data_IF_632975924283
#
_entry.id   IF_632975924283
#
_cell.length_a   1.000
_cell.length_b   1.000
_cell.length_c   1.000
_cell.angle_alpha   90.00
_cell.angle_beta   90.00
_cell.angle_gamma   90.00
#
_symmetry.space_group_name_H-M   'P 1'
#
loop_
_entity.id
_entity.type
_entity.pdbx_description
1 polymer ?
#
# COMPACT_ATOMS: atom_id res chain seq x y z
N UNK A 1 -14.35 0.45 37.15
CA UNK A 1 -15.61 0.89 36.80
C UNK A 1 -15.40 0.23 35.04
N UNK A 2 -15.52 -0.42 34.38
CA UNK A 2 -15.52 -1.26 33.50
C UNK A 2 -15.79 0.16 31.97
N UNK A 3 -14.86 1.28 31.51
CA UNK A 3 -15.48 1.75 30.05
C UNK A 3 -14.51 0.73 29.11
N UNK A 4 -16.21 0.40 28.61
CA UNK A 4 -15.96 -0.79 27.57
C UNK A 4 -15.81 0.26 26.37
N UNK A 5 -14.54 0.64 25.98
CA UNK A 5 -13.86 1.33 24.99
C UNK A 5 -13.69 0.55 23.51
N UNK A 6 -14.06 0.81 22.77
CA UNK A 6 -13.47 0.70 21.27
C UNK A 6 -12.48 0.99 21.01
N UNK A 7 -11.83 0.56 20.06
CA UNK A 7 -10.28 0.34 19.46
C UNK A 7 -10.62 0.50 18.07
N UNK A 8 -10.05 1.41 17.15
CA UNK A 8 -9.74 1.67 15.77
C UNK A 8 -8.63 1.77 15.19
N UNK A 9 -8.18 1.37 14.25
CA UNK A 9 -7.28 1.51 13.24
C UNK A 9 -6.95 2.90 12.70
N UNK A 10 -6.17 4.48 13.49
CA UNK A 10 -6.68 5.35 12.67
C UNK A 10 -6.08 5.42 11.77
N UNK A 11 -6.92 6.04 10.84
CA UNK A 11 -7.65 6.14 8.74
C UNK A 11 -6.44 7.02 8.25
N UNK A 12 -6.26 7.53 8.95
CA UNK A 12 -5.03 8.92 8.63
C UNK A 12 -3.32 8.46 8.49
N UNK A 13 -3.26 6.51 9.56
CA UNK A 13 -2.18 5.65 9.59
C UNK A 13 -1.51 4.76 8.76
N UNK A 14 -0.85 4.53 7.38
CA UNK A 14 -0.18 3.33 6.61
C UNK A 14 0.47 2.49 7.65
N UNK A 15 0.46 1.57 7.71
CA UNK A 15 0.58 0.36 8.23
C UNK A 15 1.36 -0.46 7.36
N UNK A 16 2.75 -0.89 7.15
CA UNK A 16 4.28 -1.02 6.11
C UNK A 16 4.32 -2.10 7.05
N UNK A 17 4.45 -3.45 6.81
CA UNK A 17 4.86 -4.98 7.32
C UNK A 17 6.09 -4.63 5.95
N UNK A 18 7.37 -5.23 6.73
CA UNK A 18 8.60 -6.27 6.00
C UNK A 18 9.94 -6.59 8.03
N UNK A 19 9.96 -7.71 6.69
CA UNK A 19 10.24 -8.35 8.14
C UNK A 19 10.12 -9.04 9.18
N UNK A 20 10.33 -8.69 10.44
CA UNK A 20 9.79 -9.13 11.78
C UNK A 20 9.45 -7.72 12.42
N UNK A 21 8.70 -6.48 11.58
CA UNK A 21 8.71 -5.22 11.96
C UNK A 21 7.73 -4.51 11.19
N UNK A 22 7.37 -3.49 11.82
CA UNK A 22 5.96 -2.75 10.88
C UNK A 22 6.66 -0.93 11.18
N UNK A 23 6.62 -0.56 10.42
CA UNK A 23 6.41 1.05 10.04
C UNK A 23 5.13 1.28 9.67
N UNK A 24 5.05 2.70 10.44
CA UNK A 24 3.62 3.13 10.96
C UNK A 24 3.85 4.77 10.33
N UNK A 25 3.23 5.19 9.64
CA UNK A 25 3.35 6.75 8.57
C UNK A 25 1.99 7.19 8.78
N UNK A 26 2.41 8.51 9.13
CA UNK A 26 1.27 9.51 9.24
C UNK A 26 1.81 10.99 8.58
N UNK A 27 1.34 11.39 7.29
CA UNK A 27 2.13 12.65 7.03
C UNK A 27 1.96 13.55 8.39
N UNK A 28 3.29 14.12 8.09
CA UNK A 28 4.02 15.30 8.93
C UNK A 28 3.74 15.02 10.49
N UNK A 29 3.67 13.75 10.63
CA UNK A 29 4.29 13.27 12.11
C UNK A 29 5.43 12.45 12.08
N UNK A 30 6.24 12.33 13.27
CA UNK A 30 7.26 11.33 13.26
C UNK A 30 6.73 10.15 12.84
N UNK A 31 7.28 9.26 12.37
CA UNK A 31 7.48 7.71 11.70
C UNK A 31 7.57 7.12 12.97
N UNK A 32 6.66 5.69 13.26
CA UNK A 32 6.71 4.67 14.28
C UNK A 32 7.34 3.54 14.08
N UNK A 33 8.48 3.23 14.24
CA UNK A 33 9.04 1.61 13.71
C UNK A 33 8.62 0.84 15.39
N UNK A 34 8.11 -0.46 15.02
CA UNK A 34 7.74 -1.40 16.04
C UNK A 34 8.55 -3.00 15.08
N UNK A 35 9.12 -3.27 16.19
CA UNK A 35 9.80 -4.46 15.93
C UNK A 35 11.12 -4.57 17.39
N UNK A 36 11.14 -5.65 17.64
CA UNK A 36 10.19 -7.08 16.62
C UNK A 36 9.22 -6.79 17.26
N UNK A 37 8.21 -6.93 16.41
CA UNK A 37 7.08 -8.12 17.12
C UNK A 37 6.56 -9.09 15.63
N UNK A 38 5.23 -9.77 16.60
CA UNK A 38 5.10 -10.99 16.00
C UNK A 38 4.02 -10.36 14.74
N UNK A 39 4.54 -10.27 13.09
CA UNK A 39 3.80 -9.40 12.46
C UNK A 39 2.58 -10.22 12.14
N UNK A 40 2.34 -11.35 11.80
CA UNK A 40 1.56 -11.79 11.75
C UNK A 40 0.39 -11.61 12.46
N UNK A 41 0.34 -11.77 13.85
CA UNK A 41 -0.32 -11.44 15.12
C UNK A 41 -1.12 -9.84 15.09
N UNK A 42 0.19 -9.05 14.67
CA UNK A 42 0.01 -7.61 14.46
C UNK A 42 -1.24 -7.01 12.98
N UNK A 43 -0.82 -7.84 11.88
CA UNK A 43 -1.42 -8.27 10.67
C UNK A 43 -3.12 -8.34 10.65
N UNK A 44 -3.38 -9.66 11.45
CA UNK A 44 -4.48 -9.99 11.80
C UNK A 44 -5.31 -9.12 12.48
N UNK A 45 -4.52 -8.24 13.77
CA UNK A 45 -5.39 -7.25 14.26
C UNK A 45 -4.96 -6.48 13.80
N UNK A 46 -4.62 -5.52 12.76
CA UNK A 46 -5.03 -4.27 11.81
C UNK A 46 -5.89 -4.49 10.85
N UNK A 47 -5.94 -5.86 10.66
CA UNK A 47 -6.85 -5.87 9.09
C UNK A 47 -8.32 -5.87 10.06
N UNK A 48 -8.58 -6.65 11.17
CA UNK A 48 -9.36 -6.57 12.10
C UNK A 48 -10.19 -5.54 12.80
N UNK A 49 -9.43 -4.04 12.78
CA UNK A 49 -9.00 -2.77 13.90
C UNK A 49 -9.83 -2.11 12.48
N UNK A 50 -9.47 -2.13 10.99
CA UNK A 50 -10.40 -1.39 10.14
C UNK A 50 -11.36 -1.21 10.17
N UNK A 51 -12.66 -1.51 10.98
CA UNK A 51 -13.95 -1.39 11.78
C UNK A 51 -13.39 -1.41 13.59
N UNK A 52 -14.52 -0.58 14.25
CA UNK A 52 -14.51 -0.38 15.56
C UNK A 52 -14.22 -1.84 16.43
N UNK A 53 -13.61 -2.38 17.10
CA UNK A 53 -13.67 -3.17 18.17
C UNK A 53 -13.76 -3.00 19.70
N UNK A 54 -14.85 -4.33 20.17
CA UNK A 54 -14.43 -3.71 21.84
C UNK A 54 -13.10 -4.23 21.92
N UNK A 55 -12.62 -3.70 23.43
CA UNK A 55 -11.20 -4.19 24.25
C UNK A 55 -11.24 -5.71 24.27
N UNK A 56 -12.42 -6.72 24.96
CA UNK A 56 -12.21 -7.81 24.70
C UNK A 56 -12.01 -8.62 23.35
N UNK A 57 -12.64 -8.10 22.12
CA UNK A 57 -12.43 -8.97 21.08
C UNK A 57 -10.42 -8.61 20.60
N UNK A 58 -9.62 -7.41 20.83
CA UNK A 58 -9.11 -6.81 20.28
C UNK A 58 -7.31 -7.68 21.49
N UNK A 59 -8.04 -7.49 22.59
CA UNK A 59 -7.16 -8.51 23.27
C UNK A 59 -6.80 -10.01 23.49
N UNK A 60 -8.05 -10.79 22.67
CA UNK A 60 -7.66 -11.93 21.88
C UNK A 60 -6.50 -11.96 20.46
N UNK A 61 -6.18 -10.42 19.83
CA UNK A 61 -6.28 -10.74 18.75
C UNK A 61 -4.10 -9.86 19.15
N UNK A 62 -4.37 -9.17 20.07
CA UNK A 62 -2.91 -8.40 20.32
C UNK A 62 -2.50 -8.20 21.98
N UNK A 63 -1.48 -8.45 22.15
CA UNK A 63 -0.66 -8.20 23.57
C UNK A 63 -0.84 -6.85 24.11
N UNK A 64 -1.51 -6.74 25.37
CA UNK A 64 -1.34 -5.67 26.08
C UNK A 64 -0.38 -4.41 25.91
N UNK A 65 0.99 -4.69 25.74
CA UNK A 65 2.06 -3.85 25.49
C UNK A 65 1.87 -3.56 24.30
N UNK A 66 1.80 -4.35 23.17
CA UNK A 66 2.06 -3.91 21.75
C UNK A 66 0.64 -2.34 21.56
N UNK A 67 -0.28 -2.94 22.12
CA UNK A 67 -1.90 -2.15 22.17
C UNK A 67 -1.16 -0.96 22.63
N UNK A 68 -0.39 -1.15 23.82
CA UNK A 68 -0.39 0.04 24.88
C UNK A 68 0.84 1.13 23.71
N UNK A 69 1.59 0.34 23.09
CA UNK A 69 2.72 1.62 22.47
C UNK A 69 2.02 1.68 21.32
N UNK A 70 0.49 1.12 20.54
CA UNK A 70 0.08 1.68 19.19
C UNK A 70 -0.78 2.56 19.92
N UNK A 71 -1.51 2.66 20.47
CA UNK A 71 -2.09 3.82 21.41
C UNK A 71 -1.62 4.71 21.19
N UNK A 72 -0.47 4.62 22.65
CA UNK A 72 0.52 5.89 22.87
C UNK A 72 1.20 6.80 21.70
N UNK A 73 1.36 5.99 20.61
CA UNK A 73 2.05 6.22 19.39
C UNK A 73 0.65 6.95 18.04
N UNK A 74 -0.77 6.82 18.57
CA UNK A 74 -2.22 7.56 17.92
C UNK A 74 -1.76 6.27 16.78
N UNK A 75 -1.46 5.35 16.35
CA UNK A 75 -1.57 4.40 15.33
C UNK A 75 -3.04 3.72 15.36
N UNK A 76 -3.38 3.33 16.83
CA UNK A 76 -4.96 2.79 17.58
C UNK A 76 -5.49 4.07 18.24
N UNK A 77 -6.80 4.53 17.45
CA UNK A 77 -7.41 5.05 18.50
C UNK A 77 -8.62 4.46 19.35
N UNK A 78 -8.82 5.24 20.58
CA UNK A 78 -9.80 4.44 21.69
C UNK A 78 -10.85 5.72 21.61
N UNK A 79 -11.85 5.13 22.00
CA UNK A 79 -13.22 6.29 21.92
C UNK A 79 -14.68 5.21 22.37
N UNK A 80 -15.52 5.62 22.04
CA UNK A 80 -17.13 5.25 21.91
C UNK A 80 -16.76 4.93 20.42
N UNK A 81 -17.88 3.92 19.99
CA UNK A 81 -18.13 3.41 18.03
C UNK A 81 -18.18 4.66 17.70
N UNK A 82 -19.16 5.57 17.88
CA UNK A 82 -19.62 6.31 17.32
C UNK A 82 -18.50 7.65 16.97
N UNK A 83 -18.03 7.86 17.95
CA UNK A 83 -16.90 8.86 17.62
C UNK A 83 -15.68 8.53 17.14
N UNK A 84 -15.47 7.39 16.74
CA UNK A 84 -14.52 6.48 16.02
C UNK A 84 -14.78 6.32 14.65
N UNK A 85 -16.23 6.18 14.58
CA UNK A 85 -17.12 5.76 13.33
C UNK A 85 -16.41 7.22 12.58
N UNK A 86 -16.86 7.90 12.85
CA UNK A 86 -17.17 9.81 12.65
C UNK A 86 -15.56 9.95 12.17
N UNK A 87 -14.29 9.72 12.68
CA UNK A 87 -12.93 9.46 12.50
C UNK A 87 -12.83 9.38 10.29
N UNK A 88 -13.44 7.99 10.10
CA UNK A 88 -13.67 7.41 8.92
C UNK A 88 -13.76 8.57 7.86
N UNK A 89 -14.54 9.23 8.31
CA UNK A 89 -15.16 10.44 7.01
C UNK A 89 -14.43 11.57 7.05
N UNK A 90 -13.10 11.99 7.25
CA UNK A 90 -12.34 13.02 7.40
C UNK A 90 -10.81 12.88 7.06
N UNK A 91 -10.52 13.15 5.57
CA UNK A 91 -9.27 13.24 5.37
C UNK A 91 -8.81 14.42 4.20
N UNK A 92 -8.45 15.39 4.68
CA UNK A 92 -7.47 16.49 3.83
C UNK A 92 -6.28 16.32 4.71
N UNK A 93 -5.33 16.58 3.33
CA UNK A 93 -4.38 16.80 3.30
C UNK A 93 -2.98 17.43 1.87
N UNK A 94 -2.89 18.62 2.29
CA UNK A 94 -1.61 19.32 1.32
C UNK A 94 -0.50 19.82 1.76
N UNK A 95 0.51 19.74 1.35
CA UNK A 95 1.38 21.08 1.37
C UNK A 95 2.40 20.71 0.05
N UNK A 96 2.88 21.46 -0.20
CA UNK A 96 3.79 21.28 -1.30
C UNK A 96 5.16 21.79 -0.72
N UNK A 97 6.29 20.74 -1.44
CA UNK A 97 7.24 20.68 -1.28
C UNK A 97 8.21 20.33 -2.78
N UNK A 98 9.52 20.84 -2.49
CA UNK A 98 10.49 19.88 -3.14
C UNK A 98 10.20 18.53 -3.95
N UNK A 99 10.75 18.23 -5.01
CA UNK A 99 10.48 16.92 -6.02
C UNK A 99 11.50 16.09 -4.55
N UNK A 100 10.82 14.84 -4.41
CA UNK A 100 10.88 13.91 -3.49
C UNK A 100 11.85 13.02 -4.19
N UNK A 101 11.28 12.34 -5.40
CA UNK A 101 11.60 11.28 -5.69
C UNK A 101 13.06 11.67 -7.03
N UNK A 102 13.32 10.95 -7.00
CA UNK A 102 14.45 10.97 -8.46
C UNK A 102 14.00 10.06 -9.49
N UNK A 103 13.49 8.98 -9.55
CA UNK A 103 13.18 8.16 -10.30
C UNK A 103 12.13 7.04 -9.67
N UNK A 104 10.63 7.03 -9.77
CA UNK A 104 9.81 6.41 -9.42
C UNK A 104 9.33 5.19 -10.27
N UNK A 105 8.93 3.85 -10.29
CA UNK A 105 8.43 3.24 -11.47
C UNK A 105 7.23 2.48 -10.25
N UNK A 106 5.96 3.27 -10.70
CA UNK A 106 4.50 2.54 -10.45
C UNK A 106 3.78 1.86 -11.79
N UNK A 107 3.65 0.38 -11.60
CA UNK A 107 2.96 -0.62 -11.72
C UNK A 107 1.43 -0.81 -11.28
N UNK A 108 0.22 -0.70 -12.16
CA UNK A 108 -1.33 -0.93 -11.99
C UNK A 108 -1.31 -2.10 -12.90
N UNK A 109 -1.83 -3.24 -11.43
CA UNK A 109 -2.46 -4.44 -11.78
C UNK A 109 -3.61 -4.22 -11.51
N UNK A 110 -4.23 -5.29 -12.38
CA UNK A 110 -5.53 -5.35 -13.04
C UNK A 110 -6.96 -5.18 -12.04
N UNK A 111 -7.23 -4.24 -11.30
CA UNK A 111 -8.38 -3.85 -10.73
C UNK A 111 -9.03 -2.41 -10.47
N UNK A 112 -10.48 -2.46 -10.71
CA UNK A 112 -11.46 -1.46 -10.68
C UNK A 112 -10.63 -0.32 -10.33
N UNK A 113 -9.70 0.12 -9.09
CA UNK A 113 -8.99 0.99 -8.41
C UNK A 113 -8.12 1.44 -9.36
N UNK A 114 -7.63 1.36 -10.46
CA UNK A 114 -6.78 1.69 -11.76
C UNK A 114 -7.31 2.99 -11.57
N UNK A 115 -8.81 3.17 -11.88
CA UNK A 115 -9.41 4.69 -12.38
C UNK A 115 -9.12 5.38 -11.66
N UNK A 116 -9.20 5.35 -10.11
CA UNK A 116 -8.81 6.71 -9.28
C UNK A 116 -7.01 6.71 -9.13
N UNK A 117 -6.70 5.98 -9.29
CA UNK A 117 -5.12 6.09 -9.16
C UNK A 117 -4.62 6.63 -10.02
N UNK A 118 -4.82 6.64 -11.75
CA UNK A 118 -4.60 6.81 -12.61
C UNK A 118 -4.40 8.95 -12.40
N UNK A 119 -5.60 9.02 -11.68
CA UNK A 119 -5.45 10.98 -11.32
C UNK A 119 -4.09 11.49 -9.86
N UNK A 120 -4.07 9.97 -8.81
CA UNK A 120 -2.90 9.96 -8.17
C UNK A 120 -1.64 10.23 -8.79
N UNK A 121 -1.34 9.38 -9.66
CA UNK A 121 -0.03 9.45 -10.30
C UNK A 121 0.25 10.75 -11.20
N UNK A 122 -0.83 11.31 -11.70
CA UNK A 122 -0.59 13.03 -12.61
C UNK A 122 -0.18 13.92 -11.71
N UNK A 123 -0.44 13.89 -9.68
CA UNK A 123 -0.36 14.61 -8.62
C UNK A 123 1.35 14.19 -8.13
N UNK A 124 1.39 12.68 -8.28
CA UNK A 124 3.03 11.92 -7.47
C UNK A 124 3.68 12.26 -8.57
N UNK A 125 3.28 12.81 -9.92
CA UNK A 125 4.48 12.83 -11.02
C UNK A 125 5.32 14.42 -10.46
N UNK A 126 4.70 15.44 -9.84
CA UNK A 126 5.20 16.59 -9.92
C UNK A 126 6.16 16.26 -8.73
N UNK A 127 6.13 15.35 -7.24
CA UNK A 127 7.21 14.78 -6.42
C UNK A 127 8.21 13.87 -7.19
N UNK A 128 8.43 13.74 -8.60
CA UNK A 128 9.28 13.07 -9.25
C UNK A 128 9.98 13.77 -10.23
N UNK A 129 11.26 13.55 -10.33
CA UNK A 129 12.31 14.25 -11.81
C UNK A 129 11.95 12.82 -12.49
N UNK A 130 11.68 11.49 -12.49
CA UNK A 130 11.31 10.57 -14.10
C UNK A 130 10.42 9.88 -12.99
N UNK A 131 9.11 9.07 -13.71
CA UNK A 131 7.95 8.86 -13.10
C UNK A 131 7.49 7.93 -14.52
N UNK A 132 8.20 6.44 -14.33
CA UNK A 132 7.47 6.00 -15.15
C UNK A 132 6.46 4.91 -15.00
N UNK A 133 5.25 4.24 -15.56
CA UNK A 133 4.40 3.92 -15.49
C UNK A 133 4.35 2.46 -16.30
N UNK A 134 4.30 1.25 -15.46
CA UNK A 134 3.83 -0.07 -16.04
C UNK A 134 2.08 -0.40 -15.72
N UNK A 135 1.72 -0.79 -17.01
CA UNK A 135 0.55 -1.18 -17.01
C UNK A 135 0.26 -1.62 -17.50
N UNK A 136 -0.39 -2.87 -16.32
CA UNK A 136 -0.28 -4.56 -16.85
C UNK A 136 -1.36 -5.05 -18.00
N UNK A 137 -1.32 -6.16 -18.54
CA UNK A 137 -2.51 -6.71 -19.75
C UNK A 137 -3.72 -6.20 -18.97
N UNK A 138 -4.11 -6.60 -17.63
CA UNK A 138 -5.28 -6.67 -16.99
C UNK A 138 -5.76 -4.79 -16.81
N UNK A 139 -4.72 -4.32 -16.37
CA UNK A 139 -5.32 -3.32 -16.37
C UNK A 139 -5.39 -2.24 -17.19
N UNK A 140 -4.80 -2.79 -18.36
CA UNK A 140 -5.29 -2.25 -19.32
C UNK A 140 -6.84 -2.34 -19.44
N UNK A 141 -7.61 -3.49 -19.65
CA UNK A 141 -8.54 -3.32 -19.79
C UNK A 141 -9.57 -2.18 -19.24
N UNK A 142 -9.26 -1.65 -18.03
CA UNK A 142 -9.90 -0.78 -17.20
C UNK A 142 -9.23 1.06 -17.49
N UNK A 143 -8.27 0.68 -17.81
CA UNK A 143 -7.41 2.11 -17.94
C UNK A 143 -6.72 2.07 -19.38
N UNK A 144 -7.18 2.72 -20.44
CA UNK A 144 -6.42 2.84 -21.71
C UNK A 144 -5.21 3.43 -21.51
N UNK A 145 -3.48 2.83 -22.13
CA UNK A 145 -2.49 3.60 -21.81
C UNK A 145 -2.50 4.63 -22.70
N UNK A 146 -3.59 4.77 -23.63
CA UNK A 146 -3.08 6.17 -24.50
C UNK A 146 -3.75 7.50 -23.51
N UNK A 147 -4.53 7.10 -22.84
CA UNK A 147 -5.03 7.77 -22.01
C UNK A 147 -4.42 8.42 -21.21
N UNK A 148 -3.55 7.89 -20.30
CA UNK A 148 -2.31 8.06 -19.16
C UNK A 148 -1.02 8.58 -20.18
N UNK A 149 -0.59 8.54 -21.32
CA UNK A 149 0.36 8.85 -21.97
C UNK A 149 -0.15 10.41 -22.44
N UNK A 150 -1.69 10.99 -23.03
CA UNK A 150 -2.19 12.15 -22.61
C UNK A 150 -1.95 12.68 -21.59
N UNK A 151 -2.07 12.77 -20.45
CA UNK A 151 -1.73 12.95 -19.31
C UNK A 151 -0.58 12.85 -19.00
N UNK A 152 0.39 13.07 -19.80
CA UNK A 152 1.90 13.33 -19.91
C UNK A 152 2.62 12.10 -19.13
N UNK A 153 2.27 10.81 -18.65
CA UNK A 153 2.96 9.78 -18.01
C UNK A 153 3.84 9.20 -18.93
N UNK A 154 4.41 8.66 -18.25
CA UNK A 154 5.46 7.61 -19.78
C UNK A 154 5.30 6.66 -19.39
N UNK A 155 4.14 5.71 -20.12
CA UNK A 155 3.41 4.43 -19.82
C UNK A 155 4.37 3.71 -20.80
N UNK A 156 4.41 2.42 -19.87
CA UNK A 156 5.03 1.43 -20.53
C UNK A 156 4.14 -0.26 -20.62
N UNK A 157 3.88 -0.70 -21.48
CA UNK A 157 2.90 -1.76 -21.33
C UNK A 157 3.24 -3.47 -22.05
N UNK A 158 4.43 -3.59 -22.36
CA UNK A 158 5.12 -4.83 -22.86
C UNK A 158 6.60 -5.01 -22.49
N UNK A 159 7.19 -5.94 -22.37
CA UNK A 159 8.28 -6.22 -21.84
C UNK A 159 9.41 -6.10 -22.76
N UNK A 160 9.00 -6.66 -23.85
CA UNK A 160 9.44 -7.18 -25.35
C UNK A 160 9.57 -6.06 -26.21
N UNK A 161 8.48 -5.39 -25.92
CA UNK A 161 8.27 -3.65 -26.87
C UNK A 161 9.42 -2.71 -26.86
N UNK A 162 10.69 -2.67 -27.60
CA UNK A 162 11.49 -1.68 -26.99
C UNK A 162 11.03 -0.34 -27.50
N UNK A 163 11.53 0.74 -27.22
CA UNK A 163 11.43 2.18 -27.22
C UNK A 163 12.35 3.20 -27.37
N UNK A 164 12.87 3.49 -28.49
CA UNK A 164 14.18 4.57 -28.50
C UNK A 164 15.06 3.65 -27.75
N UNK A 165 16.33 4.23 -27.48
CA UNK A 165 17.30 2.99 -27.23
C UNK A 165 17.40 2.38 -26.23
N UNK A 166 15.78 2.00 -25.57
CA UNK A 166 15.61 0.82 -24.84
C UNK A 166 15.04 -0.14 -25.10
N UNK A 167 16.18 -1.50 -25.81
CA UNK A 167 15.84 -2.90 -25.61
C UNK A 167 15.04 -3.86 -25.09
N UNK A 168 15.66 -3.20 -23.61
CA UNK A 168 14.88 -4.68 -22.86
C UNK A 168 14.51 -3.54 -21.39
N UNK A 169 13.01 -3.10 -22.21
CA UNK A 169 12.11 -2.64 -20.76
C UNK A 169 12.48 -2.98 -19.11
N UNK A 170 11.97 -4.46 -19.40
CA UNK A 170 11.92 -4.50 -17.80
C UNK A 170 13.22 -4.57 -17.00
N UNK A 171 14.71 -4.69 -17.33
CA UNK A 171 15.73 -4.31 -16.84
C UNK A 171 16.40 -2.58 -17.03
N UNK A 172 15.91 -2.23 -17.70
CA UNK A 172 16.03 -0.41 -17.85
C UNK A 172 15.23 0.30 -16.50
N UNK A 173 13.82 -0.83 -16.37
CA UNK A 173 12.94 0.30 -14.93
C UNK A 173 13.44 -0.40 -14.30
N UNK A 174 13.96 -1.88 -14.13
CA UNK A 174 14.39 -2.42 -12.81
C UNK A 174 15.65 -1.51 -12.44
N UNK A 175 16.78 -1.31 -13.41
CA UNK A 175 18.08 -0.63 -12.91
C UNK A 175 17.84 1.30 -12.56
N UNK A 176 16.76 1.69 -13.24
CA UNK A 176 16.07 3.23 -13.01
C UNK A 176 15.75 3.42 -11.75
N UNK A 177 14.99 2.54 -11.23
CA UNK A 177 13.79 2.75 -10.21
C UNK A 177 14.87 2.96 -8.97
N UNK A 178 14.45 4.01 -8.20
CA UNK A 178 14.73 4.24 -6.83
C UNK A 178 13.97 3.51 -6.11
N UNK A 179 12.50 2.86 -6.72
CA UNK A 179 11.86 2.56 -5.66
C UNK A 179 10.55 1.87 -6.67
N UNK A 180 10.44 0.90 -7.06
CA UNK A 180 8.86 0.40 -7.48
C UNK A 180 7.90 0.09 -6.63
N UNK A 181 6.65 0.45 -7.18
CA UNK A 181 5.43 0.45 -6.56
C UNK A 181 4.26 0.01 -7.24
N UNK A 182 4.15 -1.06 -6.73
CA UNK A 182 2.78 -1.54 -7.78
C UNK A 182 1.28 -1.62 -6.50
N UNK A 183 0.51 -0.55 -7.43
CA UNK A 183 -0.74 0.13 -6.95
C UNK A 183 -1.79 0.56 -7.88
N UNK A 184 -2.96 -0.08 -8.31
CA UNK A 184 -3.29 -0.86 -7.27
C UNK A 184 -2.63 -2.26 -7.40
N UNK A 185 -2.65 -3.28 -6.30
CA UNK A 185 -2.06 -4.72 -6.83
C UNK A 185 -3.08 -5.31 -6.46
N UNK A 186 -3.62 -6.39 -7.70
CA UNK A 186 -4.90 -7.98 -7.27
C UNK A 186 -4.33 -8.98 -6.48
N UNK A 187 -4.93 -9.94 -6.31
CA UNK A 187 -4.56 -10.98 -5.67
C UNK A 187 -3.67 -11.83 -6.29
N UNK A 188 -4.45 -11.71 -7.89
CA UNK A 188 -2.93 -12.51 -8.94
C UNK A 188 -1.65 -11.85 -8.82
N UNK A 189 -1.50 -10.39 -8.51
CA UNK A 189 -0.51 -9.72 -8.32
C UNK A 189 0.83 -10.06 -7.37
N UNK A 190 -0.37 -10.20 -6.10
CA UNK A 190 0.46 -11.22 -4.88
C UNK A 190 0.47 -12.44 -5.31
N UNK A 191 -0.03 -13.36 -5.78
CA UNK A 191 0.38 -14.08 -6.32
C UNK A 191 1.60 -14.86 -7.36
N UNK A 192 1.66 -13.74 -8.56
CA UNK A 192 2.64 -13.46 -9.66
C UNK A 192 4.31 -13.59 -8.46
N UNK A 193 3.90 -12.65 -7.69
CA UNK A 193 5.73 -12.07 -7.06
C UNK A 193 5.76 -13.15 -5.94
N UNK A 194 5.17 -13.23 -5.47
CA UNK A 194 5.25 -14.46 -4.48
C UNK A 194 5.76 -16.08 -5.07
N UNK A 195 5.91 -16.32 -5.66
CA UNK A 195 5.78 -17.56 -6.47
C UNK A 195 6.85 -17.00 -7.79
N UNK A 196 7.61 -16.06 -8.41
CA UNK A 196 8.49 -15.82 -9.05
C UNK A 196 7.92 -15.68 -10.16
N UNK A 197 6.32 -15.74 -10.91
CA UNK A 197 6.06 -16.05 -12.42
C UNK A 197 6.56 -15.75 -13.17
N UNK A 198 7.22 -14.24 -13.23
CA UNK A 198 8.04 -13.32 -14.02
C UNK A 198 7.42 -13.95 -15.69
N UNK A 199 5.96 -13.21 -15.55
CA UNK A 199 5.27 -13.76 -16.79
C UNK A 199 4.61 -12.80 -17.99
N UNK A 200 5.17 -11.11 -16.91
CA UNK A 200 4.89 -9.83 -17.90
C UNK A 200 5.65 -8.88 -17.22
N UNK A 201 5.46 -7.93 -17.84
CA UNK A 201 6.27 -6.41 -17.60
C UNK A 201 5.97 -5.96 -16.13
N UNK A 202 5.49 -6.13 -15.02
CA UNK A 202 5.59 -5.95 -13.70
C UNK A 202 5.98 -7.50 -13.18
N UNK A 203 5.94 -7.97 -13.40
CA UNK A 203 6.26 -9.20 -12.47
C UNK A 203 7.80 -9.44 -12.93
N UNK A 204 7.85 -8.89 -14.41
CA UNK A 204 10.06 -9.32 -15.02
C UNK A 204 10.57 -7.99 -14.01
N UNK A 205 10.03 -6.86 -14.25
CA UNK A 205 10.54 -5.45 -13.69
C UNK A 205 10.67 -5.92 -11.76
N UNK A 206 9.72 -6.47 -11.09
CA UNK A 206 9.90 -6.48 -9.86
C UNK A 206 10.74 -7.89 -9.00
N UNK A 207 10.92 -8.32 -10.32
CA UNK A 207 12.51 -9.54 -9.60
C UNK A 207 13.47 -9.46 -10.26
N UNK A 208 13.65 -7.89 -11.32
CA UNK A 208 14.96 -7.70 -11.87
C UNK A 208 15.16 -6.81 -10.78
N UNK A 209 14.54 -6.23 -9.81
CA UNK A 209 15.07 -4.70 -9.14
C UNK A 209 16.00 -5.09 -7.89
N UNK A 210 16.49 -4.63 -8.18
CA UNK A 210 17.72 -4.52 -6.21
C UNK A 210 16.64 -2.94 -5.47
N UNK A 211 16.30 -2.36 -6.37
CA UNK A 211 15.15 -1.07 -5.27
C UNK A 211 13.90 -1.70 -4.45
N UNK A 212 13.75 -1.17 -3.68
CA UNK A 212 12.31 -1.48 -2.72
C UNK A 212 11.34 -1.81 -3.48
N UNK A 213 10.39 -2.63 -3.31
CA UNK A 213 9.11 -2.59 -3.75
C UNK A 213 8.62 -3.04 -2.98
N UNK A 214 7.38 -1.61 -3.13
CA UNK A 214 6.38 -1.66 -2.24
C UNK A 214 4.93 -2.11 -3.40
N UNK A 215 4.24 -3.01 -2.45
CA UNK A 215 2.59 -3.37 -2.95
C UNK A 215 1.70 -2.83 -2.38
N UNK A 216 0.43 -2.16 -3.00
CA UNK A 216 -0.38 -2.19 -2.21
C UNK A 216 -1.76 -2.66 -2.42
N UNK A 217 -2.23 -3.60 -1.93
CA UNK A 217 -3.39 -4.38 -2.09
C UNK A 217 -4.40 -3.49 -2.37
N UNK A 218 -5.53 -4.04 -3.36
CA UNK A 218 -6.69 -2.91 -3.66
C UNK A 218 -7.46 -4.69 -3.96
N UNK A 219 -8.49 -5.13 -3.27
CA UNK A 219 -9.78 -6.23 -3.41
C UNK A 219 -10.19 -5.47 -2.18
N UNK A 220 -11.61 -6.75 -1.95
CA UNK A 220 -13.08 -6.60 -0.81
C UNK A 220 -11.83 -7.64 0.43
N UNK A 221 -12.65 -7.33 1.33
CA UNK A 221 -12.43 -7.64 2.96
C UNK A 221 -12.35 -9.26 2.18
N UNK A 222 -13.22 -9.76 2.19
CA UNK A 222 -13.26 -11.02 1.67
C UNK A 222 -12.43 -11.70 0.83
N UNK A 223 -11.71 -11.16 -0.07
CA UNK A 223 -10.63 -11.55 -0.85
C UNK A 223 -9.43 -11.65 0.12
N UNK A 224 -9.28 -10.46 0.45
CA UNK A 224 -7.66 -10.26 1.14
C UNK A 224 -7.69 -10.99 2.39
N UNK A 225 -8.89 -11.29 3.21
CA UNK A 225 -8.92 -12.65 4.39
C UNK A 225 -8.67 -14.30 3.68
N UNK A 226 -8.85 -14.05 2.21
CA UNK A 226 -8.65 -15.37 1.65
C UNK A 226 -7.11 -15.88 2.04
N UNK A 227 -7.25 -17.50 2.69
CA UNK A 227 -6.05 -17.80 2.89
C UNK A 227 -4.96 -18.33 1.38
N UNK A 228 -4.90 -18.31 0.46
CA UNK A 228 -4.27 -18.00 -0.23
C UNK A 228 -3.48 -16.57 -0.42
N UNK A 229 -4.64 -15.57 -0.43
CA UNK A 229 -3.83 -14.26 -0.45
C UNK A 229 -3.05 -13.76 0.81
N UNK A 230 -3.66 -14.37 1.76
CA UNK A 230 -3.12 -13.81 3.07
C UNK A 230 -1.36 -14.53 3.02
N UNK A 231 -1.65 -15.73 2.87
CA UNK A 231 -0.02 -16.66 2.75
C UNK A 231 0.97 -15.91 1.78
N UNK A 232 0.30 -15.48 0.22
CA UNK A 232 0.86 -14.95 -0.49
C UNK A 232 1.72 -13.40 0.02
N UNK A 233 0.51 -12.87 0.87
CA UNK A 233 1.43 -11.36 1.48
C UNK A 233 2.35 -11.45 2.29
N UNK A 234 1.89 -12.83 3.26
CA UNK A 234 3.69 -13.03 4.26
C UNK A 234 4.12 -13.30 3.66
N UNK A 235 4.49 -14.15 2.56
CA UNK A 235 5.72 -14.84 1.92
C UNK A 235 6.01 -13.17 1.61
N UNK A 236 5.29 -12.63 0.74
CA UNK A 236 6.05 -11.05 0.28
C UNK A 236 6.99 -10.09 1.16
N UNK A 237 6.45 -10.33 2.32
CA UNK A 237 6.79 -9.77 3.46
C UNK A 237 8.04 -10.19 4.04
N UNK A 238 8.35 -11.52 4.25
CA UNK A 238 9.33 -12.43 4.63
C UNK A 238 10.93 -12.21 3.26
N UNK A 239 9.70 -12.21 1.71
CA UNK A 239 10.77 -11.96 1.17
C UNK A 239 11.53 -10.09 0.91
N UNK A 240 10.90 -9.39 1.35
CA UNK A 240 11.51 -8.51 1.68
C UNK A 240 11.01 -7.44 1.05
N UNK A 241 9.36 -7.41 0.60
CA UNK A 241 8.52 -6.63 -0.26
C UNK A 241 8.13 -5.77 1.26
N UNK A 242 7.99 -4.27 1.08
CA UNK A 242 7.16 -4.08 1.72
C UNK A 242 5.40 -4.04 1.32
N UNK A 243 4.62 -4.50 2.22
CA UNK A 243 3.05 -4.81 2.14
C UNK A 243 2.54 -4.12 2.90
N UNK A 244 1.96 -2.73 2.11
CA UNK A 244 1.06 -2.17 2.63
C UNK A 244 -0.78 -2.62 3.25
N UNK A 245 -1.07 -2.74 4.28
CA UNK A 245 -1.69 -3.65 5.22
C UNK A 245 -3.14 -2.37 4.30
N UNK A 246 -3.66 -2.96 3.78
CA UNK A 246 -5.33 -2.23 3.47
C UNK A 246 -5.67 -1.74 4.57
N UNK A 247 -6.66 -0.42 3.99
CA UNK A 247 -7.41 0.46 5.18
C UNK A 247 -9.02 0.03 5.06
N UNK A 248 -9.92 0.07 5.82
CA UNK A 248 -11.28 0.94 5.54
C UNK A 248 -10.98 1.89 4.89
N UNK A 249 -11.82 2.03 3.69
CA UNK A 249 -12.29 3.40 2.72
C UNK A 249 -13.45 3.38 2.49
N UNK A 250 -14.09 4.29 2.78
CA UNK A 250 -15.79 4.44 2.79
C UNK A 250 -15.63 4.96 1.09
N UNK A 251 -16.62 4.03 0.35
CA UNK A 251 -17.07 4.81 -1.36
C UNK A 251 -18.42 4.15 -1.21
N UNK A 252 -19.18 6.19 -1.72
CA UNK A 252 -20.08 6.36 -1.85
C UNK A 252 -20.92 5.49 -1.63
N UNK A 253 -22.07 5.72 -0.24
CA UNK A 253 -22.91 5.51 -0.16
C UNK A 253 -24.43 5.66 -0.75
N UNK A 254 -25.02 4.34 -2.12
CA UNK A 254 -26.19 4.58 -2.36
C UNK A 254 -26.04 3.46 -3.23
N UNK A 255 -25.91 1.82 -2.70
CA UNK A 255 -25.81 0.97 -3.09
C UNK A 255 -26.70 -0.46 -2.01
N UNK A 256 -27.92 -0.78 -2.28
CA UNK A 256 -28.41 -1.41 -1.02
C UNK A 256 -28.27 -3.00 -1.37
N UNK A 257 -27.03 -3.32 -1.20
CA UNK A 257 -26.56 -4.24 -0.50
C UNK A 257 -25.30 -4.70 0.19
N UNK A 258 -24.86 -5.17 1.45
CA UNK A 258 -23.87 -4.82 2.01
C UNK A 258 -22.58 -5.84 1.51
N UNK A 259 -21.26 -4.90 2.40
CA UNK A 259 -20.23 -5.88 2.59
C UNK A 259 -18.93 -6.00 1.90
N UNK A 260 -19.17 -5.78 0.84
CA UNK A 260 -17.62 -5.59 0.19
C UNK A 260 -17.25 -4.80 -0.60
N UNK A 261 -16.47 -3.92 -0.18
CA UNK A 261 -15.83 -2.75 -0.67
C UNK A 261 -14.59 -2.59 -0.38
N UNK A 262 -13.60 -2.11 -1.52
CA UNK A 262 -12.37 -1.94 -1.72
C UNK A 262 -11.52 -2.04 -0.22
N UNK A 263 -10.86 -2.64 0.54
CA UNK A 263 -10.27 -2.81 1.31
C UNK A 263 -8.65 -2.32 0.92
N UNK A 264 -8.01 -1.00 0.17
CA UNK A 264 -6.78 -0.99 -0.02
C UNK A 264 -7.01 0.67 -0.89
N UNK A 265 -5.54 1.37 -1.01
CA UNK A 265 -4.92 1.76 -1.44
C UNK A 265 -4.27 3.29 -0.26
N UNK A 266 -3.59 3.97 -0.80
CA UNK A 266 -2.75 5.18 -0.09
C UNK A 266 -3.93 6.45 -0.69
N UNK A 267 -4.49 7.10 0.45
CA UNK A 267 -4.86 8.41 0.21
C UNK A 267 -4.25 9.15 -0.80
N UNK A 268 -4.74 9.73 -1.77
CA UNK A 268 -4.22 11.00 -2.86
C UNK A 268 -2.88 11.97 -2.05
N UNK A 269 -3.05 12.51 -0.87
CA UNK A 269 -2.57 13.41 -0.33
C UNK A 269 -1.51 12.91 0.73
N UNK A 270 -1.43 11.58 1.19
CA UNK A 270 -0.32 10.90 1.97
C UNK A 270 0.44 10.15 1.04
N UNK A 271 -0.06 9.69 -0.32
CA UNK A 271 1.04 8.88 -1.06
C UNK A 271 2.47 9.28 -0.98
N UNK A 272 2.63 10.40 -1.30
CA UNK A 272 4.20 10.70 -1.30
C UNK A 272 4.46 10.82 -0.03
N UNK A 273 4.06 11.19 0.87
CA UNK A 273 4.59 11.22 2.26
C UNK A 273 5.45 9.46 2.90
N UNK A 274 4.02 8.58 2.52
CA UNK A 274 4.38 7.61 3.01
C UNK A 274 5.90 6.96 1.80
N UNK A 275 5.83 7.21 0.83
CA UNK A 275 6.89 6.47 -0.20
C UNK A 275 8.03 6.96 0.18
N UNK A 276 7.72 8.34 0.56
CA UNK A 276 9.53 8.98 1.23
C UNK A 276 9.81 8.32 2.79
N UNK A 277 8.83 8.27 3.56
CA UNK A 277 9.28 7.14 4.81
C UNK A 277 9.74 6.06 4.44
N UNK A 278 9.25 5.18 3.32
CA UNK A 278 9.61 4.00 3.28
C UNK A 278 11.13 3.56 2.90
N UNK A 279 11.27 4.80 1.85
CA UNK A 279 12.71 5.00 1.08
C UNK A 279 13.72 5.41 2.24
N UNK A 280 13.49 6.08 3.56
CA UNK A 280 14.68 6.82 4.37
C UNK A 280 14.51 5.47 5.03
N UNK A 281 13.72 4.87 5.35
CA UNK A 281 14.00 3.41 6.23
C UNK A 281 14.81 1.92 5.74
N UNK A 282 14.74 2.32 4.15
CA UNK A 282 15.05 1.38 3.24
C UNK A 282 16.57 1.79 3.56
N UNK A 283 17.35 3.04 3.12
CA UNK A 283 18.59 3.95 3.24
C UNK A 283 18.96 3.32 3.97
N UNK A 284 18.64 3.99 5.64
CA UNK A 284 19.32 3.94 6.87
C UNK A 284 19.84 2.80 7.35
N UNK A 285 20.17 1.46 6.09
CA UNK A 285 20.54 0.61 6.81
C UNK A 285 19.70 -0.97 7.24
N UNK A 286 18.21 -0.85 7.31
CA UNK A 286 17.64 -2.00 7.65
C UNK A 286 17.28 -2.23 9.30
N UNK A 287 16.67 -1.33 9.83
CA UNK A 287 15.50 -0.79 11.24
C UNK A 287 14.51 -2.08 11.22
N UNK A 288 14.31 -2.65 9.99
CA UNK A 288 12.87 -3.68 10.35
C UNK A 288 13.47 -5.10 9.72
N UNK A 289 14.35 -5.55 9.81
CA UNK A 289 14.99 -6.71 9.80
C UNK A 289 15.33 -7.43 11.31
#
# INVERSE_FOLDING_TARGET
MSSDGYYLRNPEVSAIARGEGYLFVRPGRERVLLSPVDVEALARALDALCQPLPEAAVAELLEREVLARLVASEVVLTGSREALRARLSGGEAGSQAQKAFRHLVVALAGEPACVPTAWQLVHLRRDCEELDVIVSEAAQRLVEPAYLRRLGLRVWTDAFAARGAINVPHIHLARAAEMLVIMPASAYTLYQLAHGECSDLLSLTATATDAPVVVVPSMSASAWASPAVARNAAQLREDGFYVVSPRAQETAADAPDESDLDAGGIPLGELSAVLQDILAVHGDGDGLV
#
